data_IF_027939740785
#
_entry.id   IF_027939740785
#
_cell.length_a   1.000
_cell.length_b   1.000
_cell.length_c   1.000
_cell.angle_alpha   90.00
_cell.angle_beta   90.00
_cell.angle_gamma   90.00
#
_symmetry.space_group_name_H-M   'P 1'
#
loop_
_entity.id
_entity.type
_entity.pdbx_description
1 polymer ?
#
# COMPACT_ATOMS: atom_id res chain seq x y z
N UNK A 1 1.58 20.22 -26.88
CA UNK A 1 2.52 20.89 -25.62
C UNK A 1 1.93 20.09 -24.44
N UNK A 2 2.99 20.11 -23.40
CA UNK A 2 2.42 19.30 -21.94
C UNK A 2 1.91 20.37 -21.19
N UNK A 3 1.25 20.87 -20.21
CA UNK A 3 1.55 21.75 -18.70
C UNK A 3 1.22 20.91 -17.65
N UNK A 4 1.51 21.38 -16.88
CA UNK A 4 1.82 21.15 -15.36
C UNK A 4 1.39 21.71 -14.07
N UNK A 5 0.38 21.40 -13.41
CA UNK A 5 -0.09 21.79 -12.36
C UNK A 5 -0.17 20.68 -11.54
N UNK A 6 -0.12 21.85 -9.67
CA UNK A 6 -0.21 20.81 -8.90
C UNK A 6 -1.61 20.31 -8.74
N UNK A 7 -1.74 19.27 -7.94
CA UNK A 7 -3.29 18.53 -7.57
C UNK A 7 -3.94 19.35 -6.03
N UNK A 8 -4.91 19.40 -6.55
CA UNK A 8 -5.91 19.85 -5.16
C UNK A 8 -6.93 18.49 -4.67
N UNK A 9 -7.38 19.17 -3.24
CA UNK A 9 -8.52 18.03 -2.76
C UNK A 9 -9.54 17.67 -3.85
N UNK A 10 -9.66 18.78 -4.32
CA UNK A 10 -11.17 18.66 -5.48
C UNK A 10 -10.61 17.28 -6.76
N UNK A 11 -9.22 17.06 -7.02
CA UNK A 11 -8.90 16.40 -8.45
C UNK A 11 -8.79 14.82 -7.37
N UNK A 12 -9.33 14.47 -6.71
CA UNK A 12 -9.35 12.82 -6.23
C UNK A 12 -10.01 11.75 -7.10
N UNK A 13 -10.89 12.69 -8.00
CA UNK A 13 -11.79 12.21 -9.10
C UNK A 13 -10.79 11.80 -10.48
N UNK A 14 -10.49 13.19 -10.55
CA UNK A 14 -9.91 13.06 -11.72
C UNK A 14 -8.34 11.47 -11.57
N UNK A 15 -7.44 12.02 -10.56
CA UNK A 15 -6.54 11.00 -10.44
C UNK A 15 -7.15 9.53 -10.72
N UNK A 16 -8.13 9.62 -9.80
CA UNK A 16 -9.18 7.96 -10.21
C UNK A 16 -9.20 7.48 -11.77
N UNK A 17 -9.85 8.36 -12.12
CA UNK A 17 -10.51 8.55 -13.80
C UNK A 17 -8.69 8.58 -14.65
N UNK A 18 -7.66 8.33 -14.37
CA UNK A 18 -6.31 8.40 -15.04
C UNK A 18 -5.81 7.15 -14.10
N UNK A 19 -5.97 6.77 -13.27
CA UNK A 19 -5.60 5.49 -12.75
C UNK A 19 -5.90 4.42 -12.71
N UNK A 20 -7.59 4.07 -13.18
CA UNK A 20 -8.33 3.07 -13.71
C UNK A 20 -8.12 2.67 -14.65
N UNK A 21 -8.04 3.01 -15.95
CA UNK A 21 -7.64 3.01 -17.19
C UNK A 21 -6.10 2.53 -17.45
N UNK A 22 -5.45 3.02 -16.38
CA UNK A 22 -3.84 2.78 -16.51
C UNK A 22 -2.87 1.20 -15.85
N UNK A 23 -4.65 0.69 -14.88
CA UNK A 23 -3.92 -0.18 -13.96
C UNK A 23 -4.49 -1.20 -14.96
N UNK A 24 -5.53 -1.33 -15.86
CA UNK A 24 -6.31 -2.32 -16.13
C UNK A 24 -5.14 -2.35 -17.79
N UNK A 25 -4.71 -1.40 -18.25
CA UNK A 25 -3.98 -1.43 -18.95
C UNK A 25 -2.79 -2.54 -18.95
N UNK A 26 -1.92 -2.15 -17.84
CA UNK A 26 -0.84 -2.75 -17.21
C UNK A 26 -1.40 -4.21 -16.92
N UNK A 27 -2.44 -4.61 -16.46
CA UNK A 27 -2.65 -6.02 -16.04
C UNK A 27 -3.36 -6.54 -17.10
N UNK A 28 -3.58 -5.98 -18.27
CA UNK A 28 -3.32 -6.57 -19.29
C UNK A 28 -2.44 -7.24 -20.30
N UNK A 29 -1.22 -6.57 -20.19
CA UNK A 29 0.00 -6.59 -20.48
C UNK A 29 0.95 -7.83 -19.76
N UNK A 30 0.50 -7.27 -18.26
CA UNK A 30 1.45 -8.40 -17.35
C UNK A 30 0.81 -9.72 -17.14
N UNK A 31 -0.22 -9.97 -17.60
CA UNK A 31 -0.63 -11.63 -17.40
C UNK A 31 -1.27 -11.24 -16.09
N UNK A 32 -0.86 -10.56 -15.07
CA UNK A 32 -1.54 -10.40 -14.11
C UNK A 32 -1.80 -9.41 -13.61
N UNK A 33 -2.89 -9.01 -12.52
CA UNK A 33 -3.34 -8.14 -11.92
C UNK A 33 -4.64 -8.73 -10.88
N UNK A 34 -4.30 -9.28 -10.27
CA UNK A 34 -5.73 -9.89 -9.14
C UNK A 34 -5.86 -8.20 -9.03
N UNK A 35 -7.66 -8.31 -9.14
CA UNK A 35 -8.49 -7.61 -9.13
C UNK A 35 -8.80 -6.71 -10.25
N UNK A 36 -8.73 -7.16 -11.35
CA UNK A 36 -9.69 -7.44 -12.41
C UNK A 36 -11.36 -7.55 -12.62
N UNK A 37 -11.55 -7.37 -11.08
CA UNK A 37 -13.06 -7.61 -11.06
C UNK A 37 -13.97 -6.47 -12.34
N UNK A 38 -14.26 -7.00 -12.85
CA UNK A 38 -15.22 -6.07 -13.78
C UNK A 38 -16.08 -5.27 -12.89
N UNK A 39 -16.06 -4.43 -11.92
CA UNK A 39 -16.41 -3.63 -11.48
C UNK A 39 -17.58 -2.75 -12.36
N UNK A 40 -18.51 -2.24 -11.83
CA UNK A 40 -18.58 -1.00 -12.72
C UNK A 40 -17.56 0.03 -12.19
N UNK A 41 -17.71 1.10 -12.97
CA UNK A 41 -16.63 1.93 -12.53
C UNK A 41 -17.03 2.79 -11.53
N UNK A 42 -18.37 2.84 -11.21
CA UNK A 42 -19.73 3.85 -10.10
C UNK A 42 -19.08 3.24 -9.09
N UNK A 43 -19.14 1.69 -9.14
CA UNK A 43 -18.74 0.93 -7.74
C UNK A 43 -17.82 1.08 -7.33
N UNK A 44 -16.59 0.64 -8.24
CA UNK A 44 -14.48 0.84 -7.95
C UNK A 44 -14.89 2.18 -7.42
N UNK A 45 -14.82 3.51 -8.01
CA UNK A 45 -14.94 4.61 -7.52
C UNK A 45 -15.18 4.59 -6.06
N UNK A 46 -16.62 4.41 -5.78
CA UNK A 46 -17.19 4.69 -4.16
C UNK A 46 -16.33 3.62 -3.41
N UNK A 47 -15.64 2.55 -3.90
CA UNK A 47 -14.81 1.63 -3.23
C UNK A 47 -13.41 2.42 -2.65
N UNK A 48 -12.86 2.89 -3.67
CA UNK A 48 -11.64 3.68 -3.40
C UNK A 48 -11.46 5.12 -2.84
N UNK A 49 -12.59 5.88 -3.12
CA UNK A 49 -12.07 6.66 -2.85
C UNK A 49 -12.16 7.36 -1.45
N UNK A 50 -12.08 6.71 -0.59
CA UNK A 50 -11.74 7.43 1.09
C UNK A 50 -10.42 6.96 0.85
N UNK A 51 -9.57 5.92 -0.05
CA UNK A 51 -8.09 6.18 -0.20
C UNK A 51 -7.24 7.01 -1.00
N UNK A 52 -8.71 7.22 -1.68
CA UNK A 52 -8.41 8.59 -2.94
C UNK A 52 -8.06 9.79 -1.82
N UNK A 53 -9.23 10.33 -1.79
CA UNK A 53 -9.34 11.48 -0.78
C UNK A 53 -8.31 11.51 0.54
N UNK A 54 -7.85 10.08 1.47
CA UNK A 54 -7.00 10.58 2.34
C UNK A 54 -5.65 10.43 1.32
N UNK A 55 -4.82 10.02 0.20
CA UNK A 55 -4.18 10.53 -0.45
C UNK A 55 -4.13 12.49 -0.99
N UNK A 56 -4.87 12.22 -1.32
CA UNK A 56 -5.18 14.31 -1.28
C UNK A 56 -5.04 15.07 -0.52
N UNK A 57 -5.65 13.91 0.66
CA UNK A 57 -5.41 15.38 1.42
C UNK A 57 -4.05 15.33 2.15
N UNK A 58 -3.37 14.30 1.98
CA UNK A 58 -2.12 14.31 2.70
C UNK A 58 -1.02 14.02 2.13
N UNK A 59 -0.83 14.57 0.65
CA UNK A 59 -0.07 14.98 -0.15
C UNK A 59 0.93 15.75 0.04
N UNK A 60 2.48 15.58 0.31
CA UNK A 60 3.14 16.34 0.04
C UNK A 60 3.50 17.05 -1.08
N UNK A 61 3.73 16.59 -2.15
CA UNK A 61 4.22 16.52 -3.83
C UNK A 61 2.99 16.01 -5.02
N UNK A 62 1.92 16.51 -5.53
CA UNK A 62 1.22 16.28 -6.16
C UNK A 62 1.06 17.06 -8.00
N UNK A 63 0.87 16.55 -8.53
CA UNK A 63 1.16 16.91 -10.24
C UNK A 63 0.56 16.64 -11.04
N UNK A 64 -0.70 17.01 -12.26
CA UNK A 64 -0.95 16.64 -13.31
C UNK A 64 -0.35 17.10 -14.23
N UNK A 65 -0.27 15.69 -15.10
CA UNK A 65 0.10 16.67 -16.51
C UNK A 65 -1.17 16.79 -17.53
N UNK A 66 -1.68 18.36 -18.19
CA UNK A 66 -2.73 18.34 -19.41
C UNK A 66 -1.97 18.37 -20.34
N UNK A 67 -2.76 17.76 -21.73
CA UNK A 67 -2.73 18.01 -22.98
C UNK A 67 -3.28 19.59 -23.26
N UNK A 68 -2.18 20.77 -23.59
CA UNK A 68 -2.56 21.81 -23.48
C UNK A 68 -3.62 22.32 -25.28
N UNK A 69 -3.26 21.37 -25.74
CA UNK A 69 -4.49 21.30 -27.32
C UNK A 69 -6.13 20.67 -26.46
N UNK A 70 -6.03 19.97 -25.81
CA UNK A 70 -7.72 19.51 -24.81
C UNK A 70 -8.06 19.99 -23.62
N UNK A 71 -6.70 20.30 -23.23
CA UNK A 71 -6.91 20.32 -21.60
C UNK A 71 -7.46 19.47 -20.42
N UNK A 72 -7.06 18.42 -20.83
CA UNK A 72 -7.53 17.40 -20.48
C UNK A 72 -6.22 16.52 -19.86
N UNK A 73 -6.54 16.04 -18.47
CA UNK A 73 -5.06 15.55 -17.84
C UNK A 73 -4.97 14.22 -18.00
N UNK A 74 -3.46 14.22 -18.96
CA UNK A 74 -3.08 12.67 -19.46
C UNK A 74 -2.08 11.89 -18.08
N UNK A 75 -1.61 12.29 -17.06
CA UNK A 75 -1.21 11.84 -16.01
C UNK A 75 -1.26 12.60 -15.15
N UNK A 76 -0.70 11.55 -13.79
CA UNK A 76 -0.56 12.17 -12.60
C UNK A 76 0.58 11.50 -11.76
N UNK A 77 1.45 12.19 -11.02
CA UNK A 77 2.13 11.60 -10.13
C UNK A 77 1.90 12.38 -8.22
N UNK A 78 2.10 11.19 -7.64
CA UNK A 78 1.66 12.13 -5.94
C UNK A 78 2.81 11.10 -5.66
N UNK A 79 3.32 12.14 -4.06
CA UNK A 79 4.22 11.90 -3.19
C UNK A 79 3.71 12.32 -1.42
N UNK A 80 3.87 11.55 -0.43
CA UNK A 80 3.86 11.76 0.61
C UNK A 80 5.26 11.95 1.31
N UNK A 81 5.27 12.45 2.57
CA UNK A 81 6.17 12.74 3.62
C UNK A 81 5.72 12.14 5.42
N UNK A 82 6.54 11.13 5.50
CA UNK A 82 5.95 10.41 7.02
C UNK A 82 7.53 10.27 7.87
N UNK A 83 7.60 11.16 8.51
CA UNK A 83 8.67 10.93 9.38
C UNK A 83 9.90 11.02 8.90
N UNK A 84 10.06 11.99 7.96
CA UNK A 84 11.09 11.93 7.06
C UNK A 84 11.77 10.85 5.92
N UNK A 85 10.82 10.40 5.41
CA UNK A 85 10.33 9.25 4.25
C UNK A 85 9.54 9.66 3.24
N UNK A 86 9.78 9.97 2.47
CA UNK A 86 9.16 10.49 1.11
C UNK A 86 8.68 8.93 0.12
N UNK A 87 7.43 8.77 -0.04
CA UNK A 87 6.87 7.70 -0.75
C UNK A 87 6.51 8.35 -1.91
N UNK A 88 6.39 7.75 -3.06
CA UNK A 88 5.89 7.39 -4.35
C UNK A 88 5.01 6.95 -4.36
N UNK A 89 3.56 7.16 -4.00
CA UNK A 89 2.38 6.52 -3.91
C UNK A 89 1.70 6.33 -5.24
N UNK A 90 1.87 7.32 -6.12
CA UNK A 90 0.85 7.08 -7.16
C UNK A 90 1.85 7.58 -8.21
N UNK A 91 2.10 6.91 -9.62
CA UNK A 91 2.03 7.70 -11.04
C UNK A 91 1.74 6.92 -12.18
N UNK A 92 1.32 7.35 -12.53
CA UNK A 92 -0.03 6.94 -13.89
C UNK A 92 0.07 8.25 -15.32
N UNK A 93 0.49 7.56 -15.78
CA UNK A 93 0.80 8.35 -17.53
C UNK A 93 -0.32 7.34 -18.24
N UNK A 94 -1.81 7.94 -18.81
CA UNK A 94 -2.51 7.29 -20.07
C UNK A 94 -1.65 6.26 -20.94
N UNK A 95 -2.26 5.76 -21.51
CA UNK A 95 -1.57 4.60 -22.45
C UNK A 95 -1.05 5.68 -23.59
N UNK A 96 -1.76 5.90 -24.17
CA UNK A 96 -2.09 6.98 -25.11
C UNK A 96 -0.97 8.26 -25.35
N UNK A 97 -1.07 8.44 -24.12
CA UNK A 97 0.06 9.64 -24.02
C UNK A 97 1.58 9.53 -23.03
N UNK A 98 1.68 8.26 -23.04
CA UNK A 98 3.10 7.52 -23.04
C UNK A 98 4.29 7.79 -23.94
N UNK A 99 5.48 7.87 -23.68
CA UNK A 99 6.28 8.12 -24.39
C UNK A 99 7.00 9.75 -24.75
N UNK A 100 6.49 10.47 -24.48
CA UNK A 100 6.45 11.66 -24.91
C UNK A 100 7.21 12.61 -23.54
N UNK A 101 7.98 11.82 -22.77
CA UNK A 101 8.49 12.29 -22.07
C UNK A 101 7.54 12.80 -20.11
N UNK A 102 6.94 12.84 -20.94
CA UNK A 102 5.49 12.90 -19.72
C UNK A 102 6.00 12.56 -18.03
N UNK A 103 6.01 11.08 -17.86
CA UNK A 103 6.40 10.19 -17.29
C UNK A 103 7.54 11.09 -15.91
N UNK A 104 8.67 11.37 -17.02
CA UNK A 104 9.99 11.99 -16.51
C UNK A 104 9.47 12.96 -15.72
N UNK A 105 9.08 13.90 -16.24
CA UNK A 105 9.03 15.63 -15.83
C UNK A 105 7.77 15.23 -14.56
N UNK A 106 6.82 14.52 -14.43
CA UNK A 106 5.55 14.03 -13.30
C UNK A 106 6.78 13.80 -12.33
N UNK A 107 7.62 12.69 -12.42
CA UNK A 107 8.96 12.03 -11.79
C UNK A 107 9.99 12.94 -10.66
N UNK A 108 10.03 14.16 -11.59
CA UNK A 108 10.72 15.01 -11.42
C UNK A 108 10.45 16.60 -10.57
N UNK A 109 9.15 16.26 -10.76
CA UNK A 109 8.16 17.26 -10.03
C UNK A 109 7.95 17.06 -8.43
N UNK A 110 7.45 15.79 -8.70
CA UNK A 110 6.24 14.50 -7.58
C UNK A 110 7.53 14.05 -6.53
N UNK A 111 8.29 13.84 -7.07
CA UNK A 111 9.44 12.66 -6.73
C UNK A 111 11.19 13.39 -6.01
N UNK A 112 11.37 14.67 -5.94
CA UNK A 112 12.51 15.13 -5.40
C UNK A 112 13.32 14.38 -4.66
N UNK A 113 14.64 14.81 -5.02
CA UNK A 113 15.73 13.71 -4.62
C UNK A 113 15.92 14.72 -2.58
N UNK A 114 15.55 15.55 -2.75
CA UNK A 114 15.78 16.49 -1.77
C UNK A 114 14.23 16.63 -0.72
N UNK A 115 14.46 17.06 0.61
CA UNK A 115 13.48 17.49 1.65
C UNK A 115 12.97 15.90 2.22
N UNK A 116 13.97 15.23 2.21
CA UNK A 116 13.59 13.91 2.83
C UNK A 116 14.48 13.23 3.17
N UNK A 117 14.62 12.41 4.23
CA UNK A 117 15.74 11.33 5.10
C UNK A 117 15.78 10.35 4.09
N UNK A 118 14.85 9.53 3.62
CA UNK A 118 14.50 8.45 2.98
C UNK A 118 13.76 8.65 1.80
N UNK A 119 13.79 7.56 1.05
CA UNK A 119 12.69 7.74 -0.08
C UNK A 119 12.03 6.47 -0.75
N UNK A 120 10.93 6.18 -0.92
CA UNK A 120 10.80 4.52 -1.43
C UNK A 120 9.09 4.88 -2.49
N UNK A 121 9.57 3.57 -2.94
CA UNK A 121 8.56 3.22 -4.49
C UNK A 121 8.02 1.87 -4.04
N UNK A 122 6.46 1.80 -3.99
CA UNK A 122 6.54 0.28 -4.31
C UNK A 122 5.77 0.59 -5.75
N UNK A 123 6.45 -0.59 -6.50
CA UNK A 123 6.23 -1.04 -7.82
C UNK A 123 6.11 -1.89 -8.32
N UNK A 124 5.00 -1.94 -9.82
CA UNK A 124 4.74 -2.73 -10.00
C UNK A 124 5.80 -3.61 -11.20
N UNK A 125 5.98 -4.33 -11.50
CA UNK A 125 7.03 -4.73 -12.66
C UNK A 125 6.81 -4.64 -13.91
N UNK A 126 6.73 -3.50 -14.31
CA UNK A 126 6.51 -2.72 -15.49
C UNK A 126 7.80 -2.29 -15.75
N UNK A 127 8.86 -3.02 -17.18
CA UNK A 127 10.21 -2.63 -17.02
C UNK A 127 10.16 -0.96 -17.05
N UNK A 128 9.24 -0.60 -17.72
CA UNK A 128 9.67 1.02 -17.99
C UNK A 128 9.65 2.17 -16.72
N UNK A 129 8.18 1.45 -16.19
CA UNK A 129 8.67 2.13 -14.57
C UNK A 129 10.10 1.56 -13.99
N UNK A 130 10.20 0.30 -13.84
CA UNK A 130 11.18 0.10 -13.27
C UNK A 130 12.95 0.89 -13.42
N UNK A 131 12.73 0.96 -15.06
CA UNK A 131 13.93 1.88 -15.39
C UNK A 131 14.09 3.25 -14.91
N UNK A 132 12.60 3.60 -14.59
CA UNK A 132 12.38 5.34 -14.32
C UNK A 132 12.72 5.27 -12.84
N UNK A 133 12.72 4.49 -12.40
CA UNK A 133 13.10 4.79 -10.77
C UNK A 133 14.19 4.57 -10.64
N UNK A 134 14.72 3.54 -11.01
CA UNK A 134 16.28 3.18 -11.11
C UNK A 134 17.24 4.41 -11.48
N UNK A 135 16.33 5.00 -12.11
CA UNK A 135 17.21 6.51 -12.77
C UNK A 135 17.23 7.46 -11.61
N UNK A 136 16.66 7.71 -10.75
CA UNK A 136 16.11 8.68 -9.49
C UNK A 136 16.78 8.08 -8.49
N UNK A 137 17.98 7.02 -8.49
CA UNK A 137 19.24 6.68 -7.66
C UNK A 137 18.81 5.73 -6.80
N UNK A 138 17.45 5.34 -6.70
CA UNK A 138 16.72 4.48 -5.61
C UNK A 138 17.01 2.95 -6.17
N UNK A 139 17.49 2.03 -5.38
CA UNK A 139 17.98 0.62 -5.97
C UNK A 139 16.80 -0.29 -5.54
N UNK A 140 16.00 -1.14 -5.99
CA UNK A 140 15.06 -2.03 -5.93
C UNK A 140 15.57 -3.32 -4.64
N UNK A 141 15.43 -2.99 -3.66
CA UNK A 141 15.55 -4.23 -2.69
C UNK A 141 14.76 -4.87 -2.01
N UNK A 142 13.33 -4.90 -2.04
CA UNK A 142 12.95 -6.18 -1.31
C UNK A 142 11.54 -6.44 -2.26
N UNK A 143 11.58 -7.70 -2.95
CA UNK A 143 10.14 -8.55 -3.88
C UNK A 143 9.13 -8.84 -2.81
N UNK A 144 8.11 -7.90 -3.13
CA UNK A 144 6.55 -8.14 -2.48
C UNK A 144 5.97 -9.27 -3.28
N UNK A 145 5.10 -9.62 -2.56
CA UNK A 145 4.25 -10.97 -3.28
C UNK A 145 2.74 -11.04 -2.22
N UNK A 146 1.54 -10.91 -3.25
CA UNK A 146 0.24 -11.28 -2.57
C UNK A 146 0.27 -12.50 -2.38
N UNK A 147 -0.31 -13.10 -1.06
CA UNK A 147 -0.53 -14.41 -0.52
C UNK A 147 -2.51 -14.50 -0.60
N UNK A 148 -2.88 -15.16 -1.42
CA UNK A 148 -4.44 -15.10 -1.59
C UNK A 148 -4.95 -16.41 -0.93
N UNK A 149 -5.96 -16.95 0.00
CA UNK A 149 -6.34 -18.24 -0.12
C UNK A 149 -7.96 -17.53 0.67
N UNK A 150 -8.57 -18.63 0.95
CA UNK A 150 -10.39 -19.01 1.26
C UNK A 150 -9.92 -18.85 2.78
N UNK A 151 -10.45 -17.89 3.64
CA UNK A 151 -10.43 -17.47 4.66
C UNK A 151 -10.84 -18.60 5.68
N UNK A 152 -10.47 -19.06 6.76
CA UNK A 152 -10.85 -20.00 7.78
C UNK A 152 -11.01 -19.70 8.86
N UNK A 153 -11.73 -19.84 10.07
CA UNK A 153 -11.64 -19.30 11.57
C UNK A 153 -10.60 -20.29 11.96
N UNK A 154 -9.16 -19.31 12.31
CA UNK A 154 -8.71 -20.36 13.14
C UNK A 154 -7.84 -19.84 14.68
N UNK A 155 -7.66 -20.37 15.31
CA UNK A 155 -7.03 -20.00 16.65
C UNK A 155 -5.56 -20.95 16.92
N UNK A 156 -4.60 -19.93 17.07
CA UNK A 156 -3.40 -20.09 17.41
C UNK A 156 -3.07 -20.19 18.45
N UNK A 157 -2.43 -20.80 19.24
CA UNK A 157 -1.90 -20.88 20.52
C UNK A 157 -1.07 -19.45 20.78
N UNK A 158 -1.43 -18.59 21.80
CA UNK A 158 -0.47 -16.97 22.18
C UNK A 158 -0.68 -16.55 23.39
N UNK A 159 0.46 -16.03 23.21
CA UNK A 159 0.00 -15.14 24.80
C UNK A 159 -0.17 -13.43 24.89
N UNK A 160 -0.48 -13.69 23.18
CA UNK A 160 -0.47 -12.10 22.86
C UNK A 160 -2.63 -11.49 23.27
N UNK A 161 -2.68 -10.54 23.58
CA UNK A 161 -4.08 -10.08 23.78
C UNK A 161 -4.35 -9.23 23.09
N UNK A 162 -5.24 -8.79 21.99
CA UNK A 162 -5.48 -8.34 21.31
C UNK A 162 -6.93 -6.74 21.76
N UNK A 163 -6.61 -5.69 21.71
CA UNK A 163 -7.31 -4.36 22.24
C UNK A 163 -7.83 -4.19 21.15
N UNK A 164 -8.69 -3.55 20.94
CA UNK A 164 -9.79 -2.76 19.90
C UNK A 164 -9.00 -1.23 19.98
N UNK A 165 -8.79 -0.55 18.58
CA UNK A 165 -8.33 0.67 18.55
C UNK A 165 -9.76 1.48 18.77
N UNK A 166 -9.34 2.49 18.92
CA UNK A 166 -10.67 3.62 19.98
C UNK A 166 -9.84 4.19 19.21
N UNK A 167 -10.95 4.80 17.70
CA UNK A 167 -10.59 5.95 16.48
C UNK A 167 -10.47 7.47 17.21
N UNK A 168 -11.51 7.34 18.13
CA UNK A 168 -11.15 8.62 19.26
C UNK A 168 -10.19 8.80 20.14
N UNK A 169 -8.94 7.73 20.45
CA UNK A 169 -8.17 7.72 21.15
C UNK A 169 -7.23 6.87 20.88
N UNK A 170 -6.45 7.18 19.76
CA UNK A 170 -5.71 5.99 19.05
C UNK A 170 -4.27 6.06 19.66
N UNK A 171 -3.68 4.92 20.45
CA UNK A 171 -2.35 5.33 20.83
C UNK A 171 -1.26 5.56 20.02
N UNK A 172 -1.10 6.27 19.29
CA UNK A 172 -0.16 6.84 18.49
C UNK A 172 1.07 6.63 18.66
N UNK A 173 1.39 6.80 20.23
CA UNK A 173 3.14 6.55 20.00
C UNK A 173 2.99 5.03 20.38
N UNK A 174 3.30 3.94 21.08
CA UNK A 174 2.79 2.38 20.83
C UNK A 174 2.54 2.13 19.27
N UNK A 175 1.78 2.78 18.27
CA UNK A 175 1.94 2.35 16.41
C UNK A 175 3.04 2.93 16.15
N UNK A 176 3.48 4.24 16.17
CA UNK A 176 4.38 5.04 15.91
C UNK A 176 5.54 4.25 16.20
N UNK A 177 6.17 3.22 17.41
CA UNK A 177 7.18 2.59 18.08
C UNK A 177 7.26 1.64 17.32
N UNK A 178 6.16 0.67 17.09
CA UNK A 178 6.14 -0.62 16.25
C UNK A 178 6.66 -0.42 14.68
N UNK A 179 5.85 0.94 14.37
CA UNK A 179 6.33 1.21 12.71
C UNK A 179 7.53 1.18 12.72
N UNK A 180 8.10 2.52 13.27
CA UNK A 180 9.62 2.30 13.31
C UNK A 180 10.81 1.15 13.44
N UNK A 181 10.08 0.09 14.44
CA UNK A 181 10.49 -0.67 14.48
C UNK A 181 10.82 -1.98 13.79
N UNK A 182 9.40 -2.00 12.41
CA UNK A 182 9.25 -2.56 11.05
C UNK A 182 9.17 -2.03 9.88
N UNK A 183 8.94 -0.84 10.03
CA UNK A 183 9.06 -0.21 8.37
C UNK A 183 9.91 0.99 8.91
N UNK A 184 10.87 1.46 9.53
CA UNK A 184 11.88 2.42 10.15
C UNK A 184 11.36 4.21 10.36
N UNK A 185 9.51 4.30 10.00
CA UNK A 185 9.52 5.50 10.02
C UNK A 185 8.03 5.28 10.73
N UNK A 186 7.28 6.17 11.15
CA UNK A 186 6.23 6.71 11.99
C UNK A 186 5.02 7.39 11.06
N UNK A 187 3.83 6.93 10.97
CA UNK A 187 2.33 7.47 10.01
C UNK A 187 1.24 7.66 10.65
N UNK A 188 1.16 8.71 11.24
CA UNK A 188 -0.10 8.72 12.31
C UNK A 188 -0.96 9.32 11.13
N UNK A 189 -0.59 9.62 10.59
CA UNK A 189 -2.18 10.39 9.67
C UNK A 189 -2.72 8.89 9.05
N UNK A 190 -1.68 7.95 8.86
CA UNK A 190 -2.04 6.68 8.13
C UNK A 190 -3.21 5.74 9.42
N UNK A 191 -2.60 6.18 10.39
CA UNK A 191 -2.95 5.08 11.07
C UNK A 191 -4.22 5.46 11.45
N UNK A 192 -4.61 6.85 11.63
CA UNK A 192 -6.09 7.73 11.90
C UNK A 192 -6.90 7.42 11.07
N UNK A 193 -6.66 7.52 9.73
CA UNK A 193 -7.05 6.71 8.42
C UNK A 193 -7.53 5.68 8.93
N UNK A 194 -6.55 4.53 8.66
CA UNK A 194 -6.73 3.10 8.19
C UNK A 194 -8.16 3.28 9.32
N UNK A 195 -7.92 3.61 11.01
CA UNK A 195 -8.81 2.82 12.28
C UNK A 195 -10.17 3.76 11.77
N UNK A 196 -10.02 4.76 11.15
CA UNK A 196 -11.50 5.36 10.55
C UNK A 196 -12.51 4.33 9.11
N UNK A 197 -11.62 3.70 8.77
CA UNK A 197 -12.42 3.02 7.89
C UNK A 197 -12.08 1.02 7.81
N UNK A 198 -11.38 0.93 8.96
CA UNK A 198 -11.11 -0.83 9.06
C UNK A 198 -11.12 -0.57 10.52
N UNK A 199 -11.60 -2.23 10.96
CA UNK A 199 -11.30 -2.26 12.42
C UNK A 199 -9.67 -2.71 12.95
N UNK A 200 -9.52 -2.00 13.55
CA UNK A 200 -7.87 -1.98 14.09
C UNK A 200 -7.62 -2.68 15.35
N UNK A 201 -6.51 -3.34 15.53
CA UNK A 201 -6.16 -3.99 16.60
C UNK A 201 -4.49 -3.78 17.32
N UNK A 202 -4.70 -3.48 18.12
CA UNK A 202 -3.16 -3.70 19.45
C UNK A 202 -2.82 -4.97 19.74
N UNK A 203 -1.96 -5.65 19.79
CA UNK A 203 -1.50 -6.83 20.43
C UNK A 203 -0.64 -6.44 21.11
N UNK A 204 -1.13 -7.09 22.85
CA UNK A 204 0.00 -7.04 23.72
C UNK A 204 0.65 -8.32 24.43
N UNK A 205 1.62 -8.05 24.98
CA UNK A 205 2.22 -9.07 25.79
C UNK A 205 2.89 -8.78 26.94
N UNK A 206 2.35 -8.99 28.10
CA UNK A 206 2.31 -8.36 29.24
C UNK A 206 2.09 -7.22 29.86
N UNK A 207 1.11 -6.41 28.81
CA UNK A 207 0.59 -5.28 28.88
C UNK A 207 1.52 -4.39 27.74
N UNK A 208 2.42 -4.86 27.77
CA UNK A 208 3.25 -3.79 26.03
C UNK A 208 2.77 -4.23 25.15
N UNK A 209 2.59 -3.19 23.86
CA UNK A 209 2.55 -3.35 23.38
C UNK A 209 3.16 -3.70 21.92
N UNK A 210 2.78 -5.01 21.17
CA UNK A 210 3.94 -5.48 20.55
C UNK A 210 4.04 -5.57 18.66
N UNK A 211 2.30 -5.03 18.56
CA UNK A 211 1.87 -5.48 17.62
C UNK A 211 0.46 -5.00 16.65
N UNK A 212 0.40 -4.32 15.80
CA UNK A 212 -1.22 -4.11 15.31
C UNK A 212 -1.11 -5.10 14.09
N UNK A 213 -2.90 -5.01 13.84
CA UNK A 213 -3.45 -5.08 12.48
C UNK A 213 -4.47 -4.51 12.11
N UNK A 214 -4.93 -4.04 10.92
CA UNK A 214 -5.77 -3.75 10.67
C UNK A 214 -7.07 -4.53 9.29
N UNK A 215 -8.07 -5.41 10.29
CA UNK A 215 -8.61 -6.28 9.52
C UNK A 215 -9.58 -6.12 8.17
N UNK A 216 -9.89 -6.94 7.05
CA UNK A 216 -9.88 -6.79 6.33
C UNK A 216 -11.53 -6.77 5.84
N UNK A 217 -11.73 -5.26 5.39
CA UNK A 217 -13.36 -4.94 4.96
C UNK A 217 -13.94 -5.31 3.75
N UNK A 218 -13.26 -5.92 3.04
CA UNK A 218 -13.31 -6.47 1.54
C UNK A 218 -12.63 -7.26 1.61
N UNK A 219 -12.71 -8.74 0.46
CA UNK A 219 -11.91 -9.10 -0.43
C UNK A 219 -10.24 -8.22 -0.42
N UNK A 220 -9.48 -9.00 -0.26
CA UNK A 220 -7.88 -8.31 -0.68
C UNK A 220 -7.51 -7.09 0.28
N UNK A 221 -8.81 -6.48 1.05
CA UNK A 221 -8.41 -5.05 1.51
C UNK A 221 -8.23 -5.02 2.77
N UNK A 222 -7.16 -5.97 3.45
CA UNK A 222 -6.82 -5.93 4.95
C UNK A 222 -5.42 -5.39 4.88
N UNK A 223 -4.90 -5.40 6.01
CA UNK A 223 -3.68 -4.75 6.40
C UNK A 223 -3.34 -3.20 6.84
N UNK A 224 -2.29 -2.62 7.26
CA UNK A 224 -1.20 -3.33 7.85
C UNK A 224 -1.22 -4.48 8.83
N UNK A 225 -0.61 -5.25 8.67
CA UNK A 225 0.05 -5.95 10.11
C UNK A 225 1.64 -5.85 10.54
N UNK A 226 1.61 -5.50 11.64
CA UNK A 226 3.25 -5.45 12.19
C UNK A 226 3.47 -5.81 13.75
N UNK A 227 4.20 -6.59 13.45
CA UNK A 227 5.18 -6.99 14.89
C UNK A 227 6.37 -6.86 15.35
N UNK A 228 6.61 -7.13 16.79
CA UNK A 228 8.22 -6.37 17.02
C UNK A 228 8.98 -7.95 17.28
N UNK A 229 8.37 -8.98 16.80
CA UNK A 229 8.98 -10.11 16.58
C UNK A 229 8.00 -10.82 15.28
N UNK A 230 9.04 -11.50 14.66
CA UNK A 230 8.81 -12.66 13.69
C UNK A 230 7.70 -13.68 13.86
N UNK A 231 8.20 -14.44 14.54
CA UNK A 231 7.03 -15.30 15.13
C UNK A 231 5.32 -15.10 15.35
N UNK A 232 5.00 -13.61 15.80
CA UNK A 232 3.90 -13.10 16.58
C UNK A 232 3.06 -12.47 14.87
N UNK A 233 4.22 -11.51 13.77
CA UNK A 233 3.08 -11.90 12.45
C UNK A 233 1.95 -12.95 12.06
N UNK A 234 2.83 -14.36 11.92
CA UNK A 234 1.53 -15.55 11.46
C UNK A 234 0.47 -15.50 12.97
N UNK A 235 0.42 -15.06 13.89
CA UNK A 235 -0.93 -14.57 14.95
C UNK A 235 -1.56 -13.78 14.32
N UNK A 236 -0.91 -12.70 14.11
CA UNK A 236 -1.98 -11.24 13.46
C UNK A 236 -2.93 -11.65 12.06
N UNK A 237 -1.84 -12.43 11.48
CA UNK A 237 -2.44 -12.79 10.31
C UNK A 237 -3.93 -13.67 10.43
N UNK A 238 -3.94 -14.85 11.16
CA UNK A 238 -4.49 -15.88 11.62
C UNK A 238 -5.73 -14.89 12.51
N UNK A 239 -5.47 -13.87 13.05
CA UNK A 239 -6.55 -13.05 13.55
C UNK A 239 -7.55 -12.22 12.37
N UNK A 240 -6.71 -11.69 11.24
CA UNK A 240 -6.89 -10.93 9.75
C UNK A 240 -7.87 -12.59 9.07
N UNK A 241 -7.39 -13.22 9.04
CA UNK A 241 -8.09 -14.90 8.37
C UNK A 241 -9.27 -15.03 8.72
N UNK A 242 -9.25 -15.00 10.35
CA UNK A 242 -10.67 -15.47 10.81
C UNK A 242 -11.14 -14.35 10.98
N UNK A 243 -11.11 -13.02 10.76
CA UNK A 243 -12.26 -11.75 10.93
C UNK A 243 -12.66 -11.74 9.33
N UNK A 244 -12.00 -12.03 8.06
CA UNK A 244 -12.16 -12.15 6.87
C UNK A 244 -13.60 -13.56 6.67
N UNK A 245 -13.43 -14.88 7.17
CA UNK A 245 -13.84 -15.77 7.31
C UNK A 245 -15.79 -15.61 8.20
N UNK A 246 -15.78 -14.74 9.26
CA UNK A 246 -16.42 -14.19 9.89
C UNK A 246 -17.46 -13.22 9.06
N UNK A 247 -16.93 -12.37 8.45
CA UNK A 247 -17.45 -11.48 7.47
C UNK A 247 -17.71 -12.06 6.30
N UNK A 248 -17.52 -13.35 5.80
CA UNK A 248 -18.35 -14.27 4.99
C UNK A 248 -17.39 -13.89 3.60
N UNK A 249 -15.90 -12.86 3.29
CA UNK A 249 -15.45 -12.98 2.79
C UNK A 249 -15.07 -14.33 1.76
N UNK A 250 -14.93 -14.41 0.69
CA UNK A 250 -14.37 -15.20 -0.82
C UNK A 250 -13.29 -16.07 -0.70
N UNK A 251 -12.60 -15.08 0.08
CA UNK A 251 -10.79 -14.67 -0.81
C UNK A 251 -10.23 -13.78 0.47
N UNK A 252 -9.33 -13.76 0.93
CA UNK A 252 -8.70 -12.94 1.55
C UNK A 252 -7.40 -13.05 1.12
N UNK A 253 -6.48 -11.83 0.85
CA UNK A 253 -4.97 -11.28 0.28
C UNK A 253 -4.07 -11.00 1.54
N UNK A 254 -3.00 -11.17 1.61
CA UNK A 254 -1.70 -10.74 2.43
C UNK A 254 -0.85 -10.25 1.51
N UNK A 255 -0.33 -8.93 1.61
CA UNK A 255 0.65 -8.32 0.88
C UNK A 255 2.15 -8.88 2.14
N UNK A 256 3.27 -9.08 0.95
CA UNK A 256 4.03 -9.78 2.67
C UNK A 256 5.45 -9.41 1.36
N UNK A 257 6.67 -8.73 2.08
CA UNK A 257 8.09 -8.89 1.84
C UNK A 257 8.63 -9.99 1.68
N UNK A 258 9.51 -10.98 0.46
CA UNK A 258 9.67 -12.50 0.29
C UNK A 258 10.24 -12.64 1.55
N UNK A 259 11.03 -12.08 2.46
CA UNK A 259 11.81 -12.34 3.18
C UNK A 259 11.14 -12.54 4.76
N UNK A 260 9.30 -12.61 4.93
CA UNK A 260 8.91 -12.83 5.50
C UNK A 260 8.80 -14.00 5.82
N UNK A 261 9.62 -14.95 6.20
CA UNK A 261 9.76 -16.44 6.03
C UNK A 261 8.30 -17.24 7.30
N UNK A 262 8.47 -16.55 8.17
CA UNK A 262 7.42 -17.64 8.66
C UNK A 262 5.97 -16.85 9.01
N UNK A 263 5.78 -16.11 8.07
CA UNK A 263 4.22 -15.84 7.56
C UNK A 263 3.87 -16.43 6.44
N UNK A 264 5.06 -17.01 5.19
CA UNK A 264 4.41 -17.22 4.17
C UNK A 264 4.63 -18.63 4.59
N UNK A 265 5.12 -19.12 5.47
CA UNK A 265 5.03 -20.60 5.98
C UNK A 265 3.68 -20.95 6.66
N UNK A 266 3.34 -19.95 7.53
CA UNK A 266 2.19 -20.09 8.41
C UNK A 266 1.32 -20.04 6.81
N UNK A 267 0.86 -19.03 6.01
CA UNK A 267 -0.26 -19.03 4.82
C UNK A 267 0.05 -19.99 3.73
N UNK A 268 1.28 -20.40 3.25
CA UNK A 268 1.10 -21.59 2.88
C UNK A 268 1.13 -23.21 3.23
N UNK A 269 1.17 -23.06 4.89
CA UNK A 269 0.40 -24.47 5.18
C UNK A 269 -0.96 -24.36 5.13
N UNK A 270 -1.73 -23.24 5.74
CA UNK A 270 -2.94 -22.94 5.31
C UNK A 270 -3.60 -23.11 3.91
N UNK A 271 -2.61 -23.27 3.02
CA UNK A 271 -3.37 -23.49 1.69
C UNK A 271 -4.01 -21.80 0.83
N UNK A 272 -2.92 -21.25 1.48
CA UNK A 272 -2.71 -19.91 0.76
C UNK A 272 -2.26 -20.38 -0.73
N UNK A 273 -1.75 -19.73 -1.73
CA UNK A 273 -1.00 -19.15 -2.85
C UNK A 273 -0.56 -17.88 -3.17
N UNK A 274 0.42 -17.93 -3.57
CA UNK A 274 1.23 -17.06 -3.97
C UNK A 274 0.81 -16.34 -5.07
N UNK A 275 0.55 -15.47 -5.53
CA UNK A 275 -0.16 -14.58 -6.78
C UNK A 275 1.08 -14.33 -7.73
N UNK A 276 1.60 -14.51 -9.10
CA UNK A 276 2.45 -14.62 -9.91
C UNK A 276 2.44 -13.59 -10.43
N UNK A 277 1.80 -12.05 -9.82
CA UNK A 277 1.80 -10.43 -9.59
C UNK A 277 2.83 -10.43 -8.75
N UNK A 278 4.08 -9.98 -8.94
CA UNK A 278 5.04 -9.56 -7.76
C UNK A 278 5.22 -8.03 -7.59
N UNK A 279 5.70 -6.73 -6.98
CA UNK A 279 6.07 -6.53 -6.99
C UNK A 279 7.49 -5.83 -6.24
N UNK A 280 7.86 -4.91 -6.47
CA UNK A 280 8.83 -4.04 -5.94
C UNK A 280 9.21 -3.11 -5.41
N UNK A 281 9.65 -3.37 -4.03
CA UNK A 281 10.06 -2.33 -3.40
C UNK A 281 11.69 -1.50 -3.51
N UNK A 282 11.74 -0.49 -3.91
CA UNK A 282 12.76 0.73 -4.04
C UNK A 282 12.71 1.40 -2.77
N UNK A 283 14.07 1.42 -2.57
CA UNK A 283 13.81 2.30 -1.13
C UNK A 283 16.04 2.65 -0.90
N UNK A 284 16.37 3.99 -0.41
CA UNK A 284 17.28 4.09 -0.16
C UNK A 284 17.18 4.00 1.99
N UNK A 285 16.35 3.85 2.16
CA UNK A 285 16.40 3.79 3.88
C UNK A 285 16.70 2.05 3.65
N UNK A 286 16.47 2.07 5.33
CA UNK A 286 16.37 0.47 6.18
C UNK A 286 15.16 -0.39 5.21
N UNK A 287 15.35 -1.52 5.23
CA UNK A 287 14.46 -2.95 5.14
C UNK A 287 14.16 -3.88 6.35
N UNK A 288 15.13 -3.94 7.11
CA UNK A 288 14.97 -5.31 7.94
C UNK A 288 14.21 -5.41 8.64
N UNK A 289 13.08 -4.72 9.03
CA UNK A 289 11.70 -4.83 9.71
C UNK A 289 10.88 -5.49 9.12
N UNK A 290 11.19 -5.73 6.96
CA UNK A 290 10.08 -6.19 6.65
C UNK A 290 9.49 -7.53 6.90
N UNK A 291 10.23 -8.16 7.16
CA UNK A 291 9.93 -10.02 7.72
C UNK A 291 8.86 -10.04 8.91
N UNK A 292 8.60 -8.80 9.10
CA UNK A 292 7.91 -8.60 10.26
C UNK A 292 6.54 -8.35 10.25
N UNK A 293 6.57 -7.26 8.86
CA UNK A 293 5.61 -6.63 8.48
C UNK A 293 4.49 -7.09 6.92
N UNK A 294 3.11 -7.13 7.44
CA UNK A 294 2.37 -7.25 6.03
C UNK A 294 1.90 -5.91 5.55
N UNK A 295 2.20 -5.64 4.37
CA UNK A 295 1.54 -4.19 4.01
C UNK A 295 0.30 -3.86 3.76
N UNK A 296 -0.48 -2.79 3.47
CA UNK A 296 -1.57 -2.61 3.39
C UNK A 296 -1.91 -2.80 1.98
N UNK A 297 -3.26 -3.37 2.08
CA UNK A 297 -3.85 -3.47 0.51
C UNK A 297 -4.87 -2.50 0.23
N UNK A 298 -4.87 -2.11 -1.00
CA UNK A 298 -3.62 -2.08 -1.96
C UNK A 298 -2.64 -1.30 -1.20
N UNK A 299 -1.62 -1.48 -2.12
CA UNK A 299 0.04 -1.59 -1.31
C UNK A 299 0.57 -0.12 -2.22
N UNK A 300 -0.47 0.66 -1.26
CA UNK A 300 -0.01 2.33 -1.42
C UNK A 300 0.88 3.02 0.01
N UNK A 301 0.77 2.36 0.91
CA UNK A 301 1.69 2.25 2.19
C UNK A 301 2.71 1.30 2.09
N UNK A 302 3.75 1.62 2.61
CA UNK A 302 5.00 0.73 3.01
C UNK A 302 4.40 0.46 4.81
#
# INVERSE_FOLDING_TARGET
MTRYRRGTSADSRLAFDIFEPTIDDLGRRTGGGANATAAQPSTAWATRRPLFDHLAATADEWWFAEDEATGQAVGYARSFVRDGVRELTEFFVLPEAQAGGIGRELLARAFPATGARHRSIVATIDPRAIARYLQTGLPGKVALAFVEGVPRRVSLSTDLVRERLDVAALPLDELGAIDRATIGFRRDEDHRWLASVRPGWLYRRGGVAVGYGYHPIAPSWGGPYAALVTADLPVLLADGETAAADAGHASVTFDLAMTASDAFRYLLGRGFRVDPFVMLYFTDGPVDGLERYALTSPPFFV
#
